data_IF_151837027846
#
_entry.id   IF_151837027846
#
_cell.length_a   1.000
_cell.length_b   1.000
_cell.length_c   1.000
_cell.angle_alpha   90.00
_cell.angle_beta   90.00
_cell.angle_gamma   90.00
#
_symmetry.space_group_name_H-M   'P 1'
#
loop_
_entity.id
_entity.type
_entity.pdbx_description
1 polymer ?
#
# COMPACT_ATOMS: atom_id res chain seq x y z
N UNK A 1 8.30 14.21 -29.88
CA UNK A 1 7.39 14.81 -29.10
C UNK A 1 6.90 14.05 -27.68
N UNK A 2 7.17 14.32 -26.83
CA UNK A 2 6.84 13.71 -25.47
C UNK A 2 5.70 14.04 -24.69
N UNK A 3 4.28 13.65 -24.49
CA UNK A 3 3.63 13.21 -24.10
C UNK A 3 3.99 13.47 -22.46
N UNK A 4 3.22 15.01 -22.17
CA UNK A 4 3.51 15.38 -20.44
C UNK A 4 2.68 13.98 -20.12
N UNK A 5 3.41 13.85 -19.05
CA UNK A 5 3.02 12.65 -18.27
C UNK A 5 2.43 12.94 -17.50
N UNK A 6 0.54 12.62 -17.80
CA UNK A 6 -0.08 13.36 -16.44
C UNK A 6 0.38 13.45 -14.94
N UNK A 7 0.68 14.64 -14.43
CA UNK A 7 0.78 14.46 -13.53
C UNK A 7 -0.33 13.80 -12.23
N UNK A 8 -0.15 12.40 -11.89
CA UNK A 8 -1.41 12.16 -11.08
C UNK A 8 -1.33 12.66 -9.85
N UNK A 9 -1.83 13.64 -8.92
CA UNK A 9 -2.55 14.26 -7.79
C UNK A 9 -2.44 12.95 -7.11
N UNK A 10 -2.21 13.22 -5.69
CA UNK A 10 -2.63 12.40 -4.30
C UNK A 10 -4.01 12.72 -4.20
N UNK A 11 -4.92 11.63 -4.24
CA UNK A 11 -5.97 11.14 -3.59
C UNK A 11 -5.96 9.69 -2.96
N UNK A 12 -7.16 9.64 -2.14
CA UNK A 12 -7.67 8.57 -1.70
C UNK A 12 -8.16 7.74 -2.60
N UNK A 13 -9.19 6.30 -1.88
CA UNK A 13 -9.83 5.25 -2.51
C UNK A 13 -11.15 5.59 -2.56
N UNK A 14 -11.93 6.66 -1.84
CA UNK A 14 -12.58 7.16 -1.30
C UNK A 14 -13.21 6.40 -0.11
N UNK A 15 -13.64 4.80 -0.29
CA UNK A 15 -13.98 4.41 0.81
C UNK A 15 -13.27 2.94 0.47
N UNK A 16 -12.83 2.33 1.52
CA UNK A 16 -12.21 1.12 1.96
C UNK A 16 -13.30 0.14 2.28
N UNK A 17 -13.95 -0.79 2.52
CA UNK A 17 -14.96 -1.42 3.21
C UNK A 17 -14.52 -2.09 3.76
N UNK A 18 -13.11 -2.79 4.13
CA UNK A 18 -12.44 -3.45 4.86
C UNK A 18 -12.35 -2.60 6.15
N UNK A 19 -12.16 -1.59 6.19
CA UNK A 19 -11.76 -0.93 7.36
C UNK A 19 -12.89 -0.64 8.04
N UNK A 20 -13.08 -1.36 9.64
CA UNK A 20 -14.38 -0.83 10.25
C UNK A 20 -13.76 0.21 11.53
N UNK A 21 -14.97 1.22 11.63
CA UNK A 21 -14.52 2.18 13.05
C UNK A 21 -14.09 1.28 14.21
N UNK A 22 -12.96 1.75 14.75
CA UNK A 22 -12.52 1.42 15.95
C UNK A 22 -11.41 0.56 16.04
N UNK A 23 -11.08 0.04 14.65
CA UNK A 23 -10.43 -1.06 14.45
C UNK A 23 -9.51 -0.67 13.72
N UNK A 24 -7.73 -0.76 14.24
CA UNK A 24 -6.70 -0.87 13.01
C UNK A 24 -6.91 -1.78 11.65
N UNK A 25 -6.62 -0.83 11.06
CA UNK A 25 -6.28 -1.22 8.95
C UNK A 25 -4.75 -1.13 9.72
N UNK A 26 -4.60 -1.66 8.00
CA UNK A 26 -2.91 -1.15 7.35
C UNK A 26 -3.25 -1.63 5.67
N UNK A 27 -2.41 0.02 5.41
CA UNK A 27 -2.53 0.23 3.74
C UNK A 27 -0.91 0.13 3.37
N UNK A 28 -0.85 -0.26 2.17
CA UNK A 28 0.58 -0.38 1.53
C UNK A 28 0.73 0.54 0.63
N UNK A 29 1.82 1.05 0.66
CA UNK A 29 2.12 2.25 -0.69
C UNK A 29 3.28 1.89 -1.34
N UNK A 30 3.21 2.13 -2.56
CA UNK A 30 4.64 1.59 -3.42
C UNK A 30 5.09 3.01 -4.06
N UNK A 31 6.36 3.01 -3.80
CA UNK A 31 7.17 4.95 -4.25
C UNK A 31 8.23 4.49 -4.51
N UNK A 32 8.38 5.27 -5.82
CA UNK A 32 10.03 5.02 -6.55
C UNK A 32 10.36 6.35 -6.18
N UNK A 33 11.53 6.33 -5.48
CA UNK A 33 12.52 7.17 -5.54
C UNK A 33 13.64 6.69 -5.66
N UNK A 34 15.29 7.93 -5.72
CA UNK A 34 16.41 7.67 -5.91
C UNK A 34 16.65 7.44 -4.21
N UNK A 35 16.38 7.66 -3.22
CA UNK A 35 16.85 7.42 -1.84
C UNK A 35 15.14 7.04 -1.29
N UNK A 36 15.65 6.55 0.33
CA UNK A 36 14.81 6.18 0.84
C UNK A 36 13.99 7.57 1.93
N UNK A 37 14.73 8.48 2.53
CA UNK A 37 13.87 9.68 2.53
C UNK A 37 13.48 10.28 1.22
N UNK A 38 13.56 10.43 0.21
CA UNK A 38 12.47 10.87 -0.94
C UNK A 38 11.79 10.24 -1.21
N UNK A 39 12.10 8.92 -1.28
CA UNK A 39 10.42 7.97 -1.59
C UNK A 39 9.74 8.17 -0.32
N UNK A 40 9.92 8.47 1.29
CA UNK A 40 8.98 8.85 2.25
C UNK A 40 8.18 9.90 2.11
N UNK A 41 8.93 10.94 1.70
CA UNK A 41 8.39 12.41 1.49
C UNK A 41 7.45 12.17 0.10
N UNK A 42 7.38 11.24 -0.91
CA UNK A 42 7.28 11.43 -1.65
C UNK A 42 5.27 10.65 -1.45
N UNK A 43 5.51 9.49 -0.38
CA UNK A 43 4.25 8.83 -0.18
C UNK A 43 3.55 10.06 0.92
N UNK A 44 3.99 10.90 1.63
CA UNK A 44 3.73 11.10 2.82
C UNK A 44 1.93 12.30 2.02
N UNK A 45 2.11 12.96 0.95
CA UNK A 45 0.79 12.95 0.36
C UNK A 45 -0.28 12.18 -0.25
N UNK A 46 0.45 11.37 -0.20
CA UNK A 46 -0.62 10.09 -0.64
C UNK A 46 -1.67 9.56 0.85
N UNK A 47 -0.87 9.45 1.85
CA UNK A 47 -1.81 9.42 3.03
C UNK A 47 -2.14 10.42 3.82
N UNK A 48 -1.61 11.65 3.51
CA UNK A 48 -2.36 12.77 3.70
C UNK A 48 -3.86 12.60 3.03
N UNK A 49 -3.74 12.83 1.49
CA UNK A 49 -5.24 12.80 0.51
C UNK A 49 -5.89 11.15 0.88
N UNK A 50 -5.42 9.81 1.33
CA UNK A 50 -6.29 8.77 1.91
C UNK A 50 -6.91 9.31 3.42
N UNK A 51 -6.29 9.77 4.53
CA UNK A 51 -7.06 10.58 5.34
C UNK A 51 -8.37 11.24 4.80
N UNK A 52 -8.03 12.17 4.58
CA UNK A 52 -9.45 13.12 3.41
C UNK A 52 -10.48 12.58 3.21
N UNK A 53 -10.29 11.77 2.16
CA UNK A 53 -11.02 11.04 1.33
C UNK A 53 -11.53 10.01 2.06
N UNK A 54 -11.33 8.95 2.94
CA UNK A 54 -12.10 8.15 3.25
C UNK A 54 -12.25 8.56 5.15
N UNK A 55 -12.32 10.03 5.61
CA UNK A 55 -12.36 10.09 6.78
C UNK A 55 -11.44 9.27 8.02
N UNK A 56 -10.63 9.01 7.80
CA UNK A 56 -9.97 8.08 8.86
C UNK A 56 -8.01 9.06 9.28
N UNK A 57 -8.62 8.61 10.36
CA UNK A 57 -7.30 8.77 11.06
C UNK A 57 -5.70 8.42 11.05
N UNK A 58 -5.01 8.13 9.92
CA UNK A 58 -3.75 7.93 10.20
C UNK A 58 -2.78 8.18 11.59
N UNK A 59 -2.58 7.33 12.92
CA UNK A 59 -1.56 7.64 13.19
C UNK A 59 -0.32 7.68 13.02
N UNK A 60 0.37 8.64 12.05
CA UNK A 60 1.58 8.55 11.56
C UNK A 60 2.96 8.33 12.83
N UNK A 61 2.65 9.14 14.21
CA UNK A 61 3.52 8.77 15.58
C UNK A 61 3.03 7.56 15.66
N UNK A 62 2.18 6.65 15.75
CA UNK A 62 2.19 5.42 16.23
C UNK A 62 2.10 4.41 15.76
N UNK A 63 2.48 4.77 14.08
CA UNK A 63 2.33 3.54 13.03
C UNK A 63 3.39 2.68 13.47
N UNK A 64 3.05 1.05 14.05
CA UNK A 64 3.76 0.51 14.47
C UNK A 64 5.01 -0.45 13.80
N UNK A 65 4.52 -0.46 11.94
CA UNK A 65 5.00 -0.95 11.37
C UNK A 65 5.54 -0.06 10.13
N UNK A 66 6.83 0.45 10.39
CA UNK A 66 7.47 1.00 9.34
C UNK A 66 8.25 -0.19 8.31
N UNK A 67 7.22 -0.92 7.87
CA UNK A 67 8.38 -1.89 7.24
C UNK A 67 8.61 -0.90 5.84
N UNK A 68 9.79 -0.85 5.82
CA UNK A 68 10.55 -0.50 4.64
C UNK A 68 11.81 -1.76 4.09
N UNK A 69 11.03 -1.68 2.75
CA UNK A 69 11.42 -3.09 2.06
C UNK A 69 11.68 -2.33 0.46
N UNK A 70 12.88 -3.14 -0.11
CA UNK A 70 12.91 -2.92 -1.25
C UNK A 70 11.90 -3.85 -1.89
N UNK A 71 10.76 -3.85 -3.17
CA UNK A 71 10.26 -4.42 -3.55
C UNK A 71 10.42 -5.99 -3.69
N UNK A 72 11.81 -6.09 -4.46
CA UNK A 72 12.38 -7.19 -4.80
C UNK A 72 13.02 -8.09 -3.82
N UNK A 73 12.83 -7.82 -2.35
CA UNK A 73 13.07 -8.26 -1.34
C UNK A 73 11.78 -8.93 -0.81
N UNK A 74 10.68 -8.42 -1.11
CA UNK A 74 9.19 -8.75 -0.74
C UNK A 74 9.36 -9.44 -1.83
N UNK A 75 9.10 -9.26 -3.02
CA UNK A 75 8.87 -10.13 -4.21
C UNK A 75 9.34 -11.92 -4.13
N UNK A 76 10.72 -11.74 -3.75
CA UNK A 76 11.53 -13.35 -3.57
C UNK A 76 10.72 -13.79 -1.80
N UNK A 77 10.47 -13.13 -0.68
CA UNK A 77 9.53 -13.64 -0.06
C UNK A 77 8.25 -14.33 -0.38
N UNK A 78 7.97 -13.92 -1.55
CA UNK A 78 6.42 -14.13 -2.29
C UNK A 78 6.91 -15.18 -3.21
N UNK A 79 8.14 -15.52 -2.88
CA UNK A 79 8.25 -17.15 -4.35
C UNK A 79 7.59 -18.07 -3.69
N UNK A 80 6.46 -19.22 -4.88
CA UNK A 80 5.71 -20.12 -3.81
C UNK A 80 7.05 -21.35 -3.67
N UNK A 81 7.45 -21.06 -2.64
CA UNK A 81 7.65 -22.37 -2.01
C UNK A 81 6.48 -23.19 -1.22
N UNK A 82 5.46 -22.46 -0.99
CA UNK A 82 4.31 -23.30 -0.58
C UNK A 82 2.97 -22.45 -1.18
N UNK A 83 2.19 -23.47 -1.42
CA UNK A 83 1.03 -22.60 -2.73
C UNK A 83 -0.18 -22.30 -1.57
N UNK A 84 0.33 -22.18 -0.57
CA UNK A 84 -0.91 -21.60 0.45
C UNK A 84 -1.04 -20.14 1.61
N UNK A 85 0.63 -20.36 1.87
CA UNK A 85 0.70 -19.83 3.48
C UNK A 85 1.20 -18.63 3.58
N UNK A 86 2.19 -18.04 2.64
CA UNK A 86 3.11 -16.47 3.05
C UNK A 86 2.03 -15.11 2.30
N UNK A 87 2.08 -15.35 1.02
CA UNK A 87 1.21 -14.11 0.60
C UNK A 87 0.08 -13.27 1.11
N UNK A 88 -0.92 -14.69 1.03
CA UNK A 88 -2.09 -14.71 2.08
C UNK A 88 -1.68 -14.59 3.24
N UNK A 89 -0.29 -14.34 4.43
CA UNK A 89 -0.17 -14.09 5.17
C UNK A 89 0.20 -12.45 5.64
N UNK A 90 0.98 -11.86 5.07
CA UNK A 90 0.41 -10.61 4.33
C UNK A 90 -0.18 -9.66 4.18
N UNK A 91 -0.98 -10.09 2.82
CA UNK A 91 -1.98 -9.45 2.38
C UNK A 91 -3.17 -9.32 3.14
N UNK A 92 -3.76 -10.62 3.90
CA UNK A 92 -4.46 -10.37 5.10
C UNK A 92 -4.37 -9.48 5.88
N UNK A 93 -3.71 -8.58 6.20
CA UNK A 93 -3.33 -7.19 6.95
C UNK A 93 -3.31 -5.95 6.05
N UNK A 94 -3.32 -6.28 4.88
CA UNK A 94 -4.03 -5.12 3.86
C UNK A 94 -5.22 -5.14 3.92
N UNK A 95 -5.59 -3.65 3.99
CA UNK A 95 -6.92 -3.40 3.47
C UNK A 95 -6.58 -2.49 2.40
N UNK A 96 -5.62 -1.90 1.87
CA UNK A 96 -5.33 -0.88 0.56
C UNK A 96 -4.27 -0.77 -0.18
N UNK A 97 -3.96 -1.01 -1.42
CA UNK A 97 -2.89 -0.97 -1.78
C UNK A 97 -2.27 0.50 -2.83
N UNK A 98 -1.56 1.54 -2.50
CA UNK A 98 -1.12 2.21 -3.86
C UNK A 98 -0.17 1.58 -4.47
N UNK A 99 -0.66 1.78 -5.85
CA UNK A 99 1.11 1.16 -7.11
C UNK A 99 0.87 2.57 -8.22
N UNK A 100 1.25 3.06 -8.49
CA UNK A 100 1.72 3.67 -9.81
C UNK A 100 0.33 4.93 -9.52
N UNK A 101 0.08 5.46 -8.43
CA UNK A 101 -1.23 6.50 -7.68
C UNK A 101 -2.55 5.99 -8.21
N UNK A 102 -2.73 4.43 -8.63
CA UNK A 102 -3.70 3.79 -8.06
C UNK A 102 -3.72 2.95 -6.74
N UNK A 103 -5.32 3.11 -6.65
CA UNK A 103 -5.31 2.62 -5.54
C UNK A 103 -6.24 1.05 -5.23
N UNK A 104 -5.55 -0.01 -5.11
CA UNK A 104 -7.06 -1.00 -4.81
C UNK A 104 -7.13 -1.38 -3.92
N UNK A 105 -8.50 -1.58 -3.48
CA UNK A 105 -8.61 -2.09 -1.78
C UNK A 105 -9.18 -3.27 -1.59
N UNK A 106 -9.33 -3.61 -0.93
CA UNK A 106 -9.58 -5.22 -0.06
C UNK A 106 -10.69 -5.66 -0.31
N UNK A 107 -10.92 -6.44 -1.34
CA UNK A 107 -12.53 -7.29 -1.81
C UNK A 107 -12.91 -8.48 -0.69
N UNK A 108 -13.33 -9.15 -0.68
CA UNK A 108 -14.38 -10.32 -0.07
C UNK A 108 -13.58 -11.52 -0.06
N UNK A 109 -13.26 -11.73 -1.50
CA UNK A 109 -12.13 -12.57 -1.63
C UNK A 109 -10.83 -12.53 -1.40
N UNK A 110 -10.07 -13.11 -0.70
CA UNK A 110 -8.52 -13.39 -0.11
C UNK A 110 -7.34 -13.75 -0.93
N UNK A 111 -8.05 -14.71 -1.72
CA UNK A 111 -7.28 -15.52 -2.70
C UNK A 111 -6.52 -14.41 -4.40
N UNK A 112 -7.95 -13.88 -4.53
CA UNK A 112 -7.84 -12.51 -5.03
C UNK A 112 -7.64 -11.24 -4.85
N UNK A 113 -7.29 -11.14 -3.57
CA UNK A 113 -6.42 -10.20 -2.88
C UNK A 113 -5.03 -10.46 -2.80
N UNK A 114 -4.75 -11.52 -1.88
CA UNK A 114 -3.24 -12.03 -2.34
C UNK A 114 -2.74 -12.44 -3.44
N UNK A 115 -3.36 -12.52 -4.65
CA UNK A 115 -2.66 -12.09 -6.41
C UNK A 115 -2.62 -10.80 -6.61
N UNK A 116 -3.73 -9.70 -6.12
CA UNK A 116 -3.45 -8.31 -6.43
C UNK A 116 -2.20 -7.88 -5.19
N UNK A 117 -1.86 -8.07 -4.34
CA UNK A 117 -0.65 -8.08 -3.57
C UNK A 117 0.55 -8.88 -4.28
N UNK A 118 0.41 -9.54 -4.56
CA UNK A 118 1.92 -10.20 -5.64
C UNK A 118 2.13 -9.48 -6.71
N UNK A 119 0.65 -9.27 -7.70
CA UNK A 119 0.90 -8.19 -8.90
C UNK A 119 1.61 -7.10 -8.28
N UNK A 120 1.20 -6.22 -7.44
CA UNK A 120 1.49 -5.12 -7.00
C UNK A 120 2.77 -5.29 -6.68
N UNK A 121 3.49 -6.11 -6.21
CA UNK A 121 5.34 -6.25 -6.05
C UNK A 121 5.66 -6.39 -7.38
N UNK A 122 5.40 -7.24 -7.86
CA UNK A 122 6.04 -8.18 -9.43
C UNK A 122 6.33 -6.91 -10.37
N UNK A 123 5.03 -6.12 -10.66
CA UNK A 123 4.73 -5.20 -11.31
C UNK A 123 5.92 -3.35 -10.95
N UNK A 124 6.16 -3.51 -9.45
CA UNK A 124 6.56 -2.71 -9.29
C UNK A 124 8.17 -2.55 -10.12
N UNK A 125 8.57 -1.21 -10.16
CA UNK A 125 10.07 -1.13 -10.61
C UNK A 125 10.91 -1.25 -10.25
N UNK A 126 12.38 -2.03 -10.36
CA UNK A 126 13.53 -2.28 -9.35
C UNK A 126 13.70 -0.58 -8.64
N UNK A 127 14.04 -1.00 -7.47
CA UNK A 127 14.34 0.17 -6.65
C UNK A 127 13.10 0.86 -6.23
N UNK A 128 11.63 0.16 -6.76
CA UNK A 128 10.71 0.93 -5.38
C UNK A 128 10.93 0.47 -4.44
N UNK A 129 10.30 1.72 -3.36
CA UNK A 129 10.19 1.36 -1.93
C UNK A 129 8.87 0.87 -1.91
N UNK A 130 8.52 -0.35 -1.06
CA UNK A 130 7.42 -0.63 -0.37
C UNK A 130 7.14 0.04 0.95
N UNK A 131 5.98 0.83 1.49
CA UNK A 131 5.87 1.37 2.86
C UNK A 131 4.28 0.64 3.02
N UNK A 132 4.33 0.43 4.87
CA UNK A 132 2.95 0.10 5.37
C UNK A 132 2.94 1.22 6.25
N UNK A 133 1.41 1.52 6.56
CA UNK A 133 0.97 2.37 7.37
C UNK A 133 -0.14 1.96 7.83
N UNK A 134 -0.44 2.13 9.28
CA UNK A 134 -1.14 1.66 10.39
C UNK A 134 -2.66 2.61 10.30
N UNK A 135 -3.71 2.27 9.98
CA UNK A 135 -4.93 3.10 9.84
C UNK A 135 -5.78 3.06 10.79
N UNK A 136 -6.72 4.17 11.62
CA UNK A 136 -7.74 3.96 11.94
C UNK A 136 -8.90 5.04 12.15
N UNK A 137 -9.76 3.97 11.16
CA UNK A 137 -11.28 4.96 10.85
C UNK A 137 -11.89 5.98 12.23
N UNK A 138 -12.32 6.60 11.85
CA UNK A 138 -13.15 7.80 12.79
C UNK A 138 -14.47 6.83 13.10
N UNK A 139 -14.62 7.13 14.34
CA UNK A 139 -16.12 6.29 14.87
C UNK A 139 -17.31 7.74 14.25
#
# INVERSE_FOLDING_TARGET
>A
MSTPATEIRPHGPGSVPSLTPGRRGSVMLTTTGADTPQALANTLPWVDAFEADCGIELHTAETALYALAPVEHLATTCTPRDPEDKAVGVSHYLDAILTAGAWKVRGKDPQAWAAEYRRALEQAPAGTLCTVWDVFPRR
#
